data_IF_394618099835
#
_entry.id   IF_394618099835
#
_cell.length_a   1.000
_cell.length_b   1.000
_cell.length_c   1.000
_cell.angle_alpha   90.00
_cell.angle_beta   90.00
_cell.angle_gamma   90.00
#
_symmetry.space_group_name_H-M   'P 1'
#
loop_
_entity.id
_entity.type
_entity.pdbx_description
1 polymer ?
#
# COMPACT_ATOMS: atom_id res chain seq x y z
N UNK A 1 14.19 6.72 34.25
CA UNK A 1 13.38 7.82 32.95
C UNK A 1 14.17 7.99 32.16
N UNK A 2 13.66 7.40 30.91
CA UNK A 2 13.72 7.38 29.29
C UNK A 2 13.70 8.37 29.35
N UNK A 3 14.70 9.18 28.65
CA UNK A 3 13.84 10.70 28.20
C UNK A 3 13.51 10.57 26.61
N UNK A 4 12.23 10.59 26.71
CA UNK A 4 11.32 10.21 25.71
C UNK A 4 10.98 11.58 24.66
N UNK A 5 12.54 11.33 24.29
CA UNK A 5 12.26 12.64 22.80
C UNK A 5 11.85 12.07 21.64
N UNK A 6 10.79 13.17 20.81
CA UNK A 6 10.87 12.91 19.12
C UNK A 6 11.78 12.66 18.34
N UNK A 7 11.16 11.57 17.67
CA UNK A 7 11.90 11.94 16.24
C UNK A 7 12.41 12.79 15.62
N UNK A 8 13.79 13.15 15.14
CA UNK A 8 14.37 14.55 14.33
C UNK A 8 13.08 14.83 13.59
N UNK A 9 12.16 15.75 13.42
CA UNK A 9 11.39 16.03 12.77
C UNK A 9 11.64 16.76 11.54
N UNK A 10 12.85 16.99 11.49
CA UNK A 10 13.60 18.27 9.75
C UNK A 10 14.11 16.59 9.01
N UNK A 11 14.58 15.52 9.21
CA UNK A 11 14.76 14.38 8.57
C UNK A 11 13.41 14.04 8.02
N UNK A 12 12.24 13.44 8.45
CA UNK A 12 11.19 13.06 7.97
C UNK A 12 10.39 13.86 7.28
N UNK A 13 10.67 15.57 7.08
CA UNK A 13 10.48 16.77 6.02
C UNK A 13 10.85 16.27 4.95
N UNK A 14 12.08 15.85 4.88
CA UNK A 14 12.79 16.08 3.65
C UNK A 14 12.40 14.64 2.28
N UNK A 15 12.48 13.56 3.29
CA UNK A 15 11.99 12.32 2.67
C UNK A 15 10.63 12.08 2.30
N UNK A 16 9.50 12.92 2.97
CA UNK A 16 7.97 12.89 2.73
C UNK A 16 7.91 13.95 1.79
N UNK A 17 8.68 14.87 1.33
CA UNK A 17 8.21 15.71 0.61
C UNK A 17 8.81 15.41 -0.93
N UNK A 18 9.61 14.16 -1.14
CA UNK A 18 10.01 13.23 -2.25
C UNK A 18 8.89 12.43 -2.74
N UNK A 19 8.33 11.79 -1.78
CA UNK A 19 7.30 10.98 -1.95
C UNK A 19 5.75 11.84 -2.32
N UNK A 20 5.96 13.10 -2.60
CA UNK A 20 4.44 13.72 -2.67
C UNK A 20 4.25 14.17 -4.49
N UNK A 21 5.86 14.23 -4.97
CA UNK A 21 6.15 15.27 -5.96
C UNK A 21 5.55 14.70 -7.68
N UNK A 22 4.82 13.68 -7.90
CA UNK A 22 5.11 12.80 -8.83
C UNK A 22 3.38 12.59 -8.83
N UNK A 23 2.68 13.92 -9.33
CA UNK A 23 1.23 14.02 -9.96
C UNK A 23 1.37 15.27 -10.06
N UNK A 24 1.54 15.62 -11.58
CA UNK A 24 1.33 16.37 -12.58
C UNK A 24 1.70 16.95 -13.98
N UNK A 25 1.84 15.80 -14.74
CA UNK A 25 2.07 16.44 -16.35
C UNK A 25 1.03 15.54 -16.98
N UNK A 26 0.49 17.01 -17.75
CA UNK A 26 -1.25 15.87 -19.01
C UNK A 26 -0.55 17.12 -20.08
N UNK A 27 -0.20 16.72 -21.01
CA UNK A 27 -0.64 17.74 -22.66
C UNK A 27 -0.16 16.92 -23.23
N UNK A 28 -0.86 16.35 -24.29
CA UNK A 28 -1.82 17.03 -25.29
C UNK A 28 -1.38 17.18 -27.26
N UNK A 29 -1.58 16.24 -27.80
CA UNK A 29 -1.13 16.74 -28.84
C UNK A 29 -1.43 15.73 -30.07
N UNK A 30 -2.48 15.85 -30.90
CA UNK A 30 -2.78 15.09 -31.69
C UNK A 30 -2.45 14.91 -33.49
N UNK A 31 -2.66 13.81 -34.12
CA UNK A 31 -2.51 14.19 -35.89
C UNK A 31 -3.34 13.27 -36.54
N UNK A 32 -3.68 13.42 -36.98
CA UNK A 32 -4.87 13.00 -37.88
C UNK A 32 -3.80 12.66 -39.23
N UNK A 33 -3.70 11.34 -40.09
CA UNK A 33 -3.94 10.82 -40.98
C UNK A 33 -4.54 10.21 -42.15
N UNK A 34 -4.86 10.29 -42.46
CA UNK A 34 -5.74 9.43 -43.72
C UNK A 34 -5.01 9.15 -44.56
N UNK A 35 -5.34 7.48 -44.71
CA UNK A 35 -4.49 7.22 -45.78
C UNK A 35 -6.13 5.91 -46.59
N UNK A 36 -6.03 6.32 -48.40
CA UNK A 36 -7.11 6.09 -49.24
C UNK A 36 -6.76 4.31 -49.54
N UNK A 37 -8.32 3.50 -49.65
CA UNK A 37 -8.41 2.03 -50.22
C UNK A 37 -8.35 2.34 -51.68
N UNK A 38 -8.28 1.04 -52.10
CA UNK A 38 -7.10 0.94 -53.16
C UNK A 38 -8.40 -0.11 -54.07
N UNK A 39 -8.53 -0.04 -55.66
CA UNK A 39 -9.40 -0.20 -56.44
C UNK A 39 -9.45 -1.57 -56.65
N UNK A 40 -10.76 -2.75 -56.81
CA UNK A 40 -10.55 -4.14 -56.71
C UNK A 40 -10.46 -4.31 -58.34
N UNK A 41 -9.73 -5.07 -58.63
CA UNK A 41 -9.52 -5.58 -59.61
C UNK A 41 -9.93 -6.77 -60.71
N UNK A 42 -10.70 -6.96 -61.27
CA UNK A 42 -12.00 -8.20 -62.17
C UNK A 42 -11.23 -9.78 -62.02
N UNK A 43 -12.37 -10.55 -62.44
CA UNK A 43 -11.67 -12.07 -62.18
C UNK A 43 -11.15 -12.89 -63.34
N UNK A 44 -10.54 -13.50 -63.27
CA UNK A 44 -9.93 -14.79 -64.21
C UNK A 44 -10.67 -15.90 -64.82
N UNK A 45 -10.80 -16.57 -65.78
CA UNK A 45 -11.88 -17.51 -66.30
C UNK A 45 -11.30 -18.54 -64.86
N UNK A 46 -12.39 -19.84 -65.12
CA UNK A 46 -12.41 -21.04 -64.55
C UNK A 46 -11.72 -22.40 -65.10
N UNK A 47 -10.51 -22.93 -64.38
CA UNK A 47 -10.56 -23.99 -65.49
C UNK A 47 -11.41 -25.61 -64.84
N UNK A 48 -10.66 -26.31 -65.52
CA UNK A 48 -11.82 -27.58 -65.64
C UNK A 48 -11.88 -28.55 -64.26
N UNK A 49 -13.18 -29.23 -63.70
CA UNK A 49 -13.16 -29.97 -62.75
C UNK A 49 -12.35 -31.26 -63.08
N UNK A 50 -11.81 -30.97 -61.90
CA UNK A 50 -10.75 -32.83 -61.91
C UNK A 50 -12.07 -33.97 -61.31
N UNK A 51 -11.84 -35.12 -61.46
CA UNK A 51 -12.01 -36.35 -60.90
C UNK A 51 -12.18 -36.59 -59.35
N UNK A 52 -13.13 -37.22 -59.16
CA UNK A 52 -12.65 -37.36 -57.60
C UNK A 52 -11.65 -38.38 -56.74
N UNK A 53 -11.37 -38.02 -56.01
CA UNK A 53 -10.32 -38.55 -55.55
C UNK A 53 -10.63 -39.60 -54.45
N UNK A 54 -9.50 -40.97 -54.37
CA UNK A 54 -9.82 -42.00 -53.68
C UNK A 54 -10.08 -41.41 -51.87
N UNK A 55 -10.69 -42.36 -51.07
CA UNK A 55 -11.12 -42.11 -50.05
C UNK A 55 -9.91 -42.00 -48.98
N UNK A 56 -9.32 -41.08 -48.47
CA UNK A 56 -8.13 -40.84 -47.48
C UNK A 56 -8.78 -41.81 -46.42
N UNK A 57 -7.59 -42.65 -45.76
CA UNK A 57 -7.65 -43.26 -44.61
C UNK A 57 -7.59 -42.26 -43.23
N UNK A 58 -8.40 -42.86 -42.73
CA UNK A 58 -8.89 -41.98 -41.39
C UNK A 58 -7.63 -41.67 -40.57
N UNK A 59 -7.73 -40.37 -39.84
CA UNK A 59 -6.25 -40.18 -39.33
C UNK A 59 -6.08 -40.76 -38.48
N UNK A 60 -5.22 -41.59 -37.89
CA UNK A 60 -4.84 -41.82 -36.50
C UNK A 60 -5.09 -41.08 -35.19
N UNK A 61 -5.86 -41.15 -34.23
CA UNK A 61 -6.05 -40.23 -33.34
C UNK A 61 -4.49 -39.94 -32.52
N UNK A 62 -4.76 -37.93 -32.46
CA UNK A 62 -3.52 -37.71 -31.90
C UNK A 62 -3.34 -37.78 -30.45
N UNK A 63 -2.19 -38.32 -29.87
CA UNK A 63 -2.56 -38.21 -28.23
C UNK A 63 -2.76 -36.90 -27.58
N UNK A 64 -3.88 -37.09 -26.73
CA UNK A 64 -4.31 -35.72 -26.06
C UNK A 64 -3.23 -35.05 -25.29
N UNK A 65 -2.48 -33.75 -25.33
CA UNK A 65 -1.83 -33.62 -24.12
C UNK A 65 -2.35 -33.67 -22.97
N UNK A 66 -1.27 -34.29 -21.60
CA UNK A 66 -1.69 -34.08 -20.63
C UNK A 66 -1.85 -33.01 -19.77
N UNK A 67 -3.23 -32.72 -19.50
CA UNK A 67 -2.96 -31.66 -18.62
C UNK A 67 -1.72 -31.20 -18.04
N UNK A 68 -1.91 -29.65 -17.90
CA UNK A 68 -0.32 -29.21 -17.15
C UNK A 68 -0.64 -29.54 -15.75
N UNK A 69 0.05 -30.08 -14.55
CA UNK A 69 -0.04 -30.48 -13.45
C UNK A 69 -0.44 -28.88 -12.85
N UNK A 70 -1.84 -29.39 -11.91
CA UNK A 70 -1.84 -28.53 -10.85
C UNK A 70 -1.10 -27.19 -10.44
N UNK A 71 -1.21 -25.74 -10.02
CA UNK A 71 -0.71 -25.56 -9.55
C UNK A 71 -0.40 -25.97 -8.07
N UNK A 72 0.87 -26.08 -7.64
CA UNK A 72 1.29 -25.97 -6.36
C UNK A 72 0.48 -24.92 -5.36
N UNK A 73 0.41 -25.55 -4.04
CA UNK A 73 0.25 -24.64 -3.10
C UNK A 73 0.88 -23.34 -3.15
N UNK A 74 0.40 -22.22 -2.89
CA UNK A 74 0.71 -21.16 -3.56
C UNK A 74 2.13 -20.92 -2.03
N UNK A 75 3.54 -20.47 -2.14
CA UNK A 75 4.05 -20.06 -1.31
C UNK A 75 3.23 -19.62 0.18
N UNK A 76 3.68 -19.90 1.19
CA UNK A 76 2.87 -19.43 2.46
C UNK A 76 3.66 -18.04 2.67
N UNK A 77 3.30 -16.91 2.73
CA UNK A 77 3.82 -15.49 3.24
C UNK A 77 2.89 -14.35 4.19
N UNK A 78 3.37 -14.26 4.67
CA UNK A 78 2.52 -13.30 5.88
C UNK A 78 1.59 -12.36 5.85
N UNK A 79 0.48 -12.78 6.08
CA UNK A 79 -0.73 -12.22 6.00
C UNK A 79 -0.92 -10.46 6.56
N UNK A 80 0.49 -10.69 7.12
CA UNK A 80 0.48 -9.43 8.38
C UNK A 80 0.93 -8.28 7.33
N UNK A 81 1.94 -8.80 6.11
CA UNK A 81 3.11 -8.23 5.74
C UNK A 81 2.73 -6.97 4.86
N UNK A 82 3.00 -6.14 4.79
CA UNK A 82 2.84 -5.30 3.69
C UNK A 82 3.90 -4.39 3.05
N UNK A 83 4.04 -3.54 2.05
CA UNK A 83 4.77 -2.14 1.83
C UNK A 83 3.67 -1.01 1.62
N UNK A 84 4.42 0.35 1.84
CA UNK A 84 4.06 1.31 1.87
C UNK A 84 4.53 2.12 0.79
N UNK A 85 4.52 1.97 -0.72
CA UNK A 85 5.13 2.38 -1.46
C UNK A 85 3.68 2.90 -2.97
N UNK A 86 4.28 4.07 -3.94
CA UNK A 86 3.31 3.75 -5.12
C UNK A 86 4.10 3.45 -6.28
N UNK A 87 4.05 2.34 -6.45
CA UNK A 87 4.42 1.19 -7.31
C UNK A 87 3.95 1.79 -8.93
N UNK A 88 4.71 2.08 -9.47
CA UNK A 88 4.19 2.46 -11.25
C UNK A 88 4.59 0.92 -11.86
N UNK A 89 5.43 0.18 -11.21
CA UNK A 89 5.77 -1.10 -12.30
C UNK A 89 5.45 -2.38 -11.72
N UNK A 90 4.94 -3.32 -12.75
CA UNK A 90 4.48 -4.47 -12.41
C UNK A 90 5.42 -5.14 -11.83
N UNK A 91 6.29 -5.55 -12.06
CA UNK A 91 7.89 -6.33 -11.66
C UNK A 91 8.22 -5.76 -10.03
N UNK A 92 7.92 -4.39 -9.92
CA UNK A 92 8.33 -4.39 -8.38
C UNK A 92 7.20 -4.95 -7.63
N UNK A 93 5.86 -5.28 -7.91
CA UNK A 93 5.55 -5.78 -7.13
C UNK A 93 5.64 -7.16 -7.13
N UNK A 94 5.63 -7.79 -8.57
CA UNK A 94 6.31 -9.12 -8.86
C UNK A 94 7.45 -9.80 -8.07
N UNK A 95 8.06 -8.51 -7.55
CA UNK A 95 9.40 -8.98 -6.60
C UNK A 95 8.94 -9.24 -5.50
N UNK A 96 8.63 -8.74 -4.80
CA UNK A 96 8.00 -8.73 -3.66
C UNK A 96 6.66 -9.87 -3.21
N UNK A 97 5.76 -10.03 -4.55
CA UNK A 97 4.95 -10.32 -3.84
C UNK A 97 4.99 -11.99 -3.40
N UNK A 98 6.45 -12.62 -3.53
CA UNK A 98 6.94 -13.54 -2.43
C UNK A 98 6.18 -13.81 -0.71
N UNK A 99 6.75 -12.67 -0.11
CA UNK A 99 6.87 -12.07 1.27
C UNK A 99 5.59 -11.26 1.44
N UNK A 100 4.73 -10.50 0.49
CA UNK A 100 4.40 -9.43 1.08
C UNK A 100 2.80 -9.76 0.83
N UNK A 101 2.04 -9.24 1.41
CA UNK A 101 0.49 -9.28 1.65
C UNK A 101 -0.48 -8.67 0.37
N UNK A 102 0.12 -7.39 1.10
CA UNK A 102 -0.74 -6.20 0.97
C UNK A 102 0.04 -5.00 0.80
N UNK A 103 -0.19 -3.68 0.02
CA UNK A 103 0.65 -2.20 -0.34
C UNK A 103 -0.74 -1.38 -0.28
N UNK A 104 -0.40 0.30 -0.09
CA UNK A 104 -0.83 1.08 -0.34
C UNK A 104 -0.17 2.72 -0.91
N UNK A 105 -0.48 3.29 -1.26
CA UNK A 105 0.39 4.59 -2.26
C UNK A 105 -0.22 5.99 -1.82
N UNK A 106 -0.87 6.05 -0.65
CA UNK A 106 -1.41 7.53 0.14
C UNK A 106 -2.76 7.78 -0.89
N UNK A 107 -2.83 6.82 -1.94
CA UNK A 107 -4.05 7.71 -2.97
C UNK A 107 -5.08 6.25 -2.91
N UNK A 108 -6.64 7.00 -3.30
CA UNK A 108 -7.71 6.00 -3.19
C UNK A 108 -7.40 4.90 -4.88
N UNK A 109 -6.35 4.92 -5.67
CA UNK A 109 -6.18 3.80 -5.89
C UNK A 109 -5.09 3.52 -6.40
N UNK A 110 -4.52 2.44 -6.87
CA UNK A 110 -3.27 2.15 -7.67
C UNK A 110 -2.75 3.25 -8.51
N UNK A 111 -1.72 3.52 -8.89
CA UNK A 111 -0.59 4.14 -9.71
C UNK A 111 -1.29 3.27 -11.14
N UNK A 112 -1.59 4.51 -12.24
CA UNK A 112 -1.94 4.12 -13.10
C UNK A 112 -0.64 3.73 -14.27
N UNK A 113 0.24 3.43 -13.68
CA UNK A 113 1.31 2.77 -14.89
C UNK A 113 1.03 1.05 -14.63
N UNK A 114 -0.05 1.11 -13.52
CA UNK A 114 0.02 -0.50 -13.02
C UNK A 114 -1.10 -0.97 -14.24
N UNK A 115 -1.03 -1.99 -14.46
CA UNK A 115 -2.26 -3.06 -15.12
C UNK A 115 -3.27 -2.81 -13.85
N UNK A 116 -4.41 -2.63 -14.50
CA UNK A 116 -5.55 -2.95 -13.75
C UNK A 116 -5.84 -4.13 -12.72
N UNK A 117 -5.47 -4.85 -13.16
CA UNK A 117 -5.25 -6.47 -12.54
C UNK A 117 -4.49 -7.26 -11.80
N UNK A 118 -3.42 -6.04 -12.01
CA UNK A 118 -2.35 -5.60 -10.82
C UNK A 118 -1.98 -6.69 -9.28
N UNK A 119 -3.30 -6.17 -8.67
CA UNK A 119 -3.23 -6.50 -7.38
C UNK A 119 -3.72 -8.39 -7.76
N UNK A 120 -4.81 -8.66 -8.11
CA UNK A 120 -4.44 -10.87 -8.77
C UNK A 120 -3.70 -11.08 -9.42
N UNK A 121 -2.75 -10.54 -10.23
CA UNK A 121 -1.52 -10.82 -11.00
C UNK A 121 -0.41 -11.96 -9.58
N UNK A 122 0.15 -10.52 -9.36
CA UNK A 122 0.58 -11.08 -8.05
C UNK A 122 0.24 -11.19 -6.63
N UNK A 123 -1.23 -11.60 -6.28
CA UNK A 123 -1.67 -12.19 -5.19
C UNK A 123 -1.64 -11.46 -3.88
N UNK A 124 -1.71 -9.90 -3.82
CA UNK A 124 -1.47 -8.98 -3.11
C UNK A 124 -2.56 -7.93 -3.06
N UNK A 125 -3.36 -7.91 -1.59
CA UNK A 125 -4.85 -6.35 -1.93
C UNK A 125 -3.65 -5.00 -1.80
N UNK A 126 -4.48 -4.83 -2.79
CA UNK A 126 -4.37 -2.85 -2.63
C UNK A 126 -5.47 -2.39 -1.86
N UNK A 127 -4.67 -1.56 -1.05
CA UNK A 127 -5.87 -0.34 -0.10
C UNK A 127 -5.54 0.81 -0.57
N UNK A 128 -7.02 1.53 -0.95
CA UNK A 128 -6.91 2.76 -0.72
C UNK A 128 -6.79 3.42 0.78
N UNK A 129 -6.99 4.80 0.49
CA UNK A 129 -6.26 5.50 1.48
C UNK A 129 -6.92 7.07 1.16
N UNK A 130 -8.12 7.49 2.36
CA UNK A 130 -8.59 8.85 2.31
C UNK A 130 -7.58 9.66 2.96
N UNK A 131 -6.49 10.29 2.47
CA UNK A 131 -5.31 10.89 2.51
C UNK A 131 -5.55 11.83 3.80
N UNK A 132 -7.19 12.57 3.34
CA UNK A 132 -7.27 13.81 4.06
C UNK A 132 -9.00 14.22 3.85
N UNK A 133 -9.12 14.76 4.17
CA UNK A 133 -10.67 15.49 4.01
C UNK A 133 -11.51 15.96 2.73
N UNK A 134 -10.06 15.99 1.74
CA UNK A 134 -10.63 15.96 0.16
C UNK A 134 -10.08 14.73 -0.72
N UNK A 135 -11.89 14.20 -0.95
CA UNK A 135 -11.68 13.28 -2.22
C UNK A 135 -12.74 13.21 -2.69
N UNK A 136 -12.94 12.38 -3.53
CA UNK A 136 -14.29 12.10 -3.86
C UNK A 136 -15.18 11.00 -3.79
N UNK A 137 -15.87 10.89 -2.86
CA UNK A 137 -16.71 10.18 -1.81
C UNK A 137 -17.33 8.83 -3.13
N UNK A 138 -17.96 9.35 -4.15
CA UNK A 138 -18.60 8.45 -4.89
C UNK A 138 -17.63 7.91 -5.94
N UNK A 139 -16.73 8.62 -6.36
CA UNK A 139 -15.46 7.47 -7.22
C UNK A 139 -15.08 6.36 -6.47
N UNK A 140 -14.59 6.80 -5.10
CA UNK A 140 -13.72 5.77 -3.99
C UNK A 140 -14.90 4.86 -3.79
N UNK A 141 -16.10 5.25 -3.57
CA UNK A 141 -17.25 3.92 -3.20
C UNK A 141 -17.33 2.83 -4.17
N UNK A 142 -17.55 3.39 -5.50
CA UNK A 142 -17.65 2.90 -6.85
C UNK A 142 -16.26 1.56 -6.94
N UNK A 143 -15.08 2.84 -6.65
CA UNK A 143 -14.08 1.80 -7.03
C UNK A 143 -13.91 0.37 -5.61
N UNK A 144 -14.42 0.99 -4.46
CA UNK A 144 -14.23 -0.49 -3.17
C UNK A 144 -15.38 -1.21 -3.57
N UNK A 145 -16.64 -0.85 -4.23
CA UNK A 145 -17.78 -1.98 -4.80
C UNK A 145 -17.16 -2.66 -6.07
N UNK A 146 -16.46 -2.03 -7.01
CA UNK A 146 -15.89 -2.82 -7.97
C UNK A 146 -14.84 -4.09 -7.60
N UNK A 147 -13.98 -3.72 -6.61
CA UNK A 147 -13.11 -4.42 -6.63
C UNK A 147 -13.31 -5.37 -4.30
N UNK A 148 -14.45 -6.63 -5.01
CA UNK A 148 -15.27 -7.28 -3.60
C UNK A 148 -13.88 -7.91 -2.88
N UNK A 149 -12.57 -7.70 -2.63
CA UNK A 149 -11.10 -8.09 -2.21
C UNK A 149 -10.81 -6.76 -1.10
N UNK A 150 -11.14 -5.47 -1.44
CA UNK A 150 -10.63 -4.42 -0.56
C UNK A 150 -12.07 -4.69 0.74
N UNK A 151 -11.21 -5.00 1.34
CA UNK A 151 -12.03 -4.67 2.90
C UNK A 151 -11.91 -4.04 4.49
N UNK A 152 -10.68 -3.02 3.46
CA UNK A 152 -10.30 -2.30 4.30
C UNK A 152 -10.18 -0.77 3.35
N UNK A 153 -9.94 0.71 4.40
CA UNK A 153 -10.30 1.82 3.91
C UNK A 153 -8.92 2.66 5.06
N UNK A 154 -7.93 2.88 4.53
CA UNK A 154 -6.94 3.85 5.49
C UNK A 154 -7.26 5.49 5.28
N UNK A 155 -7.17 5.73 6.76
CA UNK A 155 -8.03 7.20 6.62
C UNK A 155 -7.06 8.17 7.55
N UNK A 156 -7.03 9.35 7.35
CA UNK A 156 -5.97 10.46 7.94
C UNK A 156 -4.53 9.99 7.94
N UNK A 157 -3.65 10.43 6.67
CA UNK A 157 -2.28 10.28 7.20
C UNK A 157 -1.81 11.19 8.10
N UNK A 158 -1.11 11.08 9.06
CA UNK A 158 0.02 11.68 10.02
C UNK A 158 -1.12 13.07 10.33
N UNK A 159 -2.44 13.09 11.07
CA UNK A 159 -2.85 14.17 10.77
C UNK A 159 -2.31 15.49 11.88
N UNK A 160 -1.38 15.01 12.86
CA UNK A 160 -0.73 16.09 13.62
C UNK A 160 0.90 16.55 13.37
N UNK A 161 0.56 16.06 12.09
CA UNK A 161 1.83 16.73 10.96
C UNK A 161 1.57 17.92 10.25
N UNK A 162 2.41 18.99 10.57
CA UNK A 162 1.67 19.87 9.95
C UNK A 162 2.02 20.18 8.61
N UNK A 163 3.09 19.34 8.07
CA UNK A 163 3.39 18.75 6.72
C UNK A 163 2.48 17.83 5.84
N UNK A 164 1.52 17.16 6.43
CA UNK A 164 0.77 15.63 6.04
C UNK A 164 -0.37 16.25 6.07
N UNK A 165 -1.62 15.37 6.68
CA UNK A 165 -3.42 15.72 6.49
C UNK A 165 -3.07 17.16 7.35
N UNK A 166 -2.16 17.37 8.32
CA UNK A 166 -2.61 19.22 9.12
C UNK A 166 -4.09 18.72 9.43
N UNK A 167 -4.55 18.09 10.17
CA UNK A 167 -5.63 18.29 10.62
C UNK A 167 -6.00 18.29 12.28
N UNK A 168 -6.18 19.38 12.66
CA UNK A 168 -6.26 19.62 14.45
C UNK A 168 -7.89 18.10 14.55
N UNK A 169 -7.55 18.03 16.09
CA UNK A 169 -8.43 17.42 16.96
C UNK A 169 -9.99 17.37 16.06
N UNK A 170 -9.87 18.86 16.57
CA UNK A 170 -11.58 19.12 16.47
C UNK A 170 -12.06 18.81 14.87
N UNK A 171 -10.56 19.76 13.75
CA UNK A 171 -11.21 19.42 12.18
C UNK A 171 -11.46 17.61 11.82
N UNK A 172 -10.25 17.02 12.48
CA UNK A 172 -10.83 15.10 12.41
C UNK A 172 -12.27 14.84 12.42
N UNK A 173 -12.64 15.62 13.38
CA UNK A 173 -13.94 14.81 14.59
C UNK A 173 -14.80 15.39 13.67
N UNK A 174 -15.22 16.48 12.99
CA UNK A 174 -15.86 17.49 11.92
C UNK A 174 -15.71 16.51 10.58
N UNK A 175 -14.85 15.87 10.02
CA UNK A 175 -14.68 15.18 8.68
C UNK A 175 -15.39 13.93 9.25
N UNK A 176 -14.74 13.01 9.87
CA UNK A 176 -15.14 11.76 10.33
C UNK A 176 -16.16 11.21 9.74
N UNK A 177 -17.47 11.47 10.37
CA UNK A 177 -18.80 10.91 9.79
C UNK A 177 -19.01 10.88 8.33
N UNK A 178 -18.14 11.72 7.67
CA UNK A 178 -17.76 11.31 5.81
C UNK A 178 -17.08 10.13 5.41
N UNK A 179 -16.11 9.80 6.45
CA UNK A 179 -15.36 8.52 6.33
C UNK A 179 -16.11 7.39 6.95
N UNK A 180 -17.19 7.28 7.88
CA UNK A 180 -17.90 6.65 8.33
C UNK A 180 -19.23 6.14 7.13
N UNK A 181 -19.49 7.56 6.41
CA UNK A 181 -20.43 7.19 5.55
C UNK A 181 -20.05 6.16 4.40
N UNK A 182 -18.63 6.42 3.56
CA UNK A 182 -17.79 5.86 3.09
C UNK A 182 -18.07 4.64 3.40
N UNK A 183 -17.12 4.00 4.66
CA UNK A 183 -17.22 2.51 4.97
C UNK A 183 -18.55 1.95 5.40
N UNK A 184 -19.91 2.67 5.70
CA UNK A 184 -20.84 1.88 5.54
C UNK A 184 -21.53 1.81 4.10
N UNK A 185 -20.84 2.99 3.18
CA UNK A 185 -21.76 2.40 1.62
C UNK A 185 -20.58 1.09 1.47
N UNK A 186 -19.69 1.24 1.45
CA UNK A 186 -18.85 -0.31 1.20
C UNK A 186 -19.14 -1.37 1.82
N UNK A 187 -18.74 -1.13 3.28
CA UNK A 187 -18.80 -2.50 3.87
C UNK A 187 -17.36 -2.41 4.46
N UNK A 188 -16.27 -1.62 4.33
CA UNK A 188 -15.38 -1.47 4.54
C UNK A 188 -15.16 -1.20 5.83
N UNK A 189 -13.64 -1.97 6.80
CA UNK A 189 -13.45 -1.80 8.09
C UNK A 189 -12.48 0.17 7.95
N UNK A 190 -12.56 0.53 8.86
CA UNK A 190 -11.97 2.14 9.18
C UNK A 190 -10.48 1.59 9.71
N UNK A 191 -9.65 2.03 9.01
CA UNK A 191 -7.74 1.98 10.02
C UNK A 191 -7.41 3.07 9.57
N UNK A 192 -7.62 3.79 11.02
CA UNK A 192 -7.00 4.94 11.34
C UNK A 192 -7.57 5.73 12.60
N UNK A 193 -7.73 7.38 12.55
CA UNK A 193 -5.91 7.87 11.83
C UNK A 193 -4.87 7.42 12.21
N UNK A 194 -4.11 7.48 10.98
CA UNK A 194 -2.71 7.17 10.61
C UNK A 194 -1.80 7.93 11.79
N UNK A 195 -2.10 8.00 12.89
CA UNK A 195 -1.40 8.90 13.83
C UNK A 195 0.58 8.47 13.96
N UNK A 196 1.14 9.54 14.25
CA UNK A 196 2.63 9.12 14.80
C UNK A 196 3.04 10.53 15.71
N UNK A 197 3.98 10.37 15.86
CA UNK A 197 5.16 11.67 17.03
C UNK A 197 4.96 12.74 15.88
N UNK A 198 4.17 13.82 16.16
CA UNK A 198 3.84 15.23 15.09
C UNK A 198 4.28 16.37 15.50
N UNK A 199 4.11 17.54 14.74
CA UNK A 199 4.84 18.43 14.98
C UNK A 199 3.83 19.68 15.23
N UNK A 200 2.02 19.05 14.98
CA UNK A 200 1.23 19.79 15.63
C UNK A 200 1.29 20.83 16.82
N UNK A 201 1.35 22.14 17.10
CA UNK A 201 1.46 22.76 18.24
C UNK A 201 0.34 21.97 19.31
N UNK A 202 0.82 21.49 20.47
CA UNK A 202 0.07 21.13 21.66
C UNK A 202 -0.96 19.88 21.53
N UNK A 203 -0.52 19.08 20.23
CA UNK A 203 -0.71 17.86 19.43
C UNK A 203 0.64 17.19 18.98
N UNK A 204 1.55 16.79 19.73
CA UNK A 204 2.78 16.43 18.61
C UNK A 204 2.64 15.39 19.10
N UNK A 205 2.12 14.93 20.63
CA UNK A 205 2.33 13.35 21.03
C UNK A 205 0.77 12.54 20.26
N UNK A 206 0.91 11.38 19.50
CA UNK A 206 -0.17 10.65 19.74
C UNK A 206 -1.27 10.44 20.44
N UNK A 207 -1.03 10.40 21.56
CA UNK A 207 -2.12 10.22 22.51
C UNK A 207 -3.08 11.07 22.81
N UNK A 208 -1.77 11.99 23.22
CA UNK A 208 -2.83 13.75 23.20
C UNK A 208 -3.53 14.04 22.07
N UNK A 209 -2.99 13.97 21.11
CA UNK A 209 -4.27 14.65 19.66
C UNK A 209 -5.18 13.12 19.53
N UNK A 210 -5.02 11.52 20.33
CA UNK A 210 -6.34 11.26 19.72
C UNK A 210 -7.33 10.95 21.05
N UNK A 211 -6.56 11.76 22.42
CA UNK A 211 -7.74 11.61 22.98
C UNK A 211 -8.46 12.84 22.61
N UNK A 212 -7.91 14.02 22.65
CA UNK A 212 -8.74 15.46 21.50
C UNK A 212 -9.28 15.09 20.62
N UNK A 213 -9.12 14.47 19.32
CA UNK A 213 -9.94 13.96 18.64
C UNK A 213 -11.52 12.72 18.89
N UNK A 214 -11.27 12.27 20.12
CA UNK A 214 -12.13 10.96 20.70
C UNK A 214 -13.28 12.28 21.43
N UNK A 215 -12.85 13.02 22.08
CA UNK A 215 -13.35 13.72 23.02
C UNK A 215 -14.42 15.24 22.23
N UNK A 216 -13.67 15.59 20.58
CA UNK A 216 -14.16 16.35 20.05
C UNK A 216 -15.39 15.53 19.38
N UNK A 217 -15.17 14.38 19.11
CA UNK A 217 -16.14 13.83 17.97
C UNK A 217 -17.43 13.10 18.68
N UNK A 218 -16.98 12.79 19.91
CA UNK A 218 -18.37 12.73 21.35
C UNK A 218 -18.91 13.85 21.49
N UNK A 219 -18.29 15.09 21.20
CA UNK A 219 -18.94 16.20 22.02
C UNK A 219 -19.66 16.63 20.93
N UNK A 220 -19.54 16.59 19.55
CA UNK A 220 -20.72 16.88 18.19
C UNK A 220 -21.80 16.11 17.89
N UNK A 221 -21.56 14.36 18.55
CA UNK A 221 -22.05 13.67 18.27
C UNK A 221 -23.16 13.12 18.99
N UNK A 222 -23.31 13.39 20.52
CA UNK A 222 -24.31 12.92 21.46
C UNK A 222 -23.53 11.89 22.34
N UNK A 223 -22.51 11.93 22.11
CA UNK A 223 -21.78 11.04 23.19
C UNK A 223 -21.11 9.47 22.21
N UNK A 224 -21.66 9.33 21.05
CA UNK A 224 -21.21 8.24 20.05
C UNK A 224 -19.49 8.47 20.54
N UNK A 225 -19.01 7.26 20.54
CA UNK A 225 -17.60 7.00 19.76
C UNK A 225 -17.03 7.06 18.24
N UNK A 226 -16.60 7.77 17.66
CA UNK A 226 -15.94 7.41 16.51
C UNK A 226 -16.04 6.46 16.06
N UNK A 227 -16.63 5.78 14.86
CA UNK A 227 -15.94 4.48 14.52
C UNK A 227 -14.62 4.26 14.34
N UNK A 228 -13.36 3.49 14.64
CA UNK A 228 -12.37 3.16 14.51
C UNK A 228 -12.12 1.52 14.40
N UNK A 229 -12.04 0.84 13.38
CA UNK A 229 -11.93 -0.34 13.54
C UNK A 229 -10.54 -1.11 13.71
N UNK A 230 -9.87 -0.75 13.58
CA UNK A 230 -8.18 -0.29 13.78
C UNK A 230 -8.01 0.97 13.70
N UNK A 231 -6.55 0.91 14.61
CA UNK A 231 -5.70 1.87 15.08
C UNK A 231 -4.64 2.27 13.78
N UNK A 232 -4.47 2.94 13.04
CA UNK A 232 -3.30 3.32 12.17
C UNK A 232 -1.85 3.99 12.88
N UNK A 233 -1.19 3.23 13.12
CA UNK A 233 -0.09 4.03 13.65
C UNK A 233 1.29 4.27 12.89
N UNK A 234 2.25 5.21 12.63
CA UNK A 234 3.48 5.10 12.10
C UNK A 234 4.68 5.57 13.26
N UNK A 235 5.56 4.94 12.72
CA UNK A 235 6.98 4.63 13.67
C UNK A 235 8.62 4.34 12.83
N UNK A 236 9.10 5.71 12.89
CA UNK A 236 10.28 5.69 12.42
C UNK A 236 11.71 5.33 13.36
N UNK A 237 11.64 4.99 14.79
CA UNK A 237 12.95 4.95 15.23
C UNK A 237 12.57 4.06 16.17
N UNK A 238 13.12 3.85 17.40
CA UNK A 238 13.94 2.57 18.22
C UNK A 238 12.61 2.39 18.79
N UNK A 239 11.99 1.42 19.39
CA UNK A 239 11.16 0.87 20.20
C UNK A 239 10.03 1.32 19.98
N UNK A 240 9.43 0.64 18.99
CA UNK A 240 8.07 0.06 18.32
C UNK A 240 7.03 -0.60 19.34
N UNK A 241 7.49 -1.55 20.09
CA UNK A 241 6.75 -2.11 21.00
C UNK A 241 5.99 -1.15 21.76
N UNK A 242 7.15 -0.03 22.54
CA UNK A 242 6.57 0.70 23.40
C UNK A 242 5.93 1.51 23.25
N UNK A 243 5.93 1.84 21.80
CA UNK A 243 4.66 3.30 21.74
C UNK A 243 3.52 2.54 21.15
N UNK A 244 3.51 1.28 20.84
CA UNK A 244 2.25 0.44 20.71
C UNK A 244 1.36 0.44 21.88
N UNK A 245 2.37 0.03 23.10
CA UNK A 245 1.93 0.17 24.20
C UNK A 245 1.78 1.03 24.77
N UNK A 246 1.74 1.99 24.74
CA UNK A 246 0.87 3.59 25.12
C UNK A 246 -0.27 3.67 24.33
N UNK A 247 -0.83 2.85 23.19
CA UNK A 247 -1.75 3.31 22.41
C UNK A 247 -2.86 1.94 22.81
N UNK A 248 -2.29 1.09 23.79
CA UNK A 248 -3.37 -0.01 24.22
C UNK A 248 -4.38 0.57 24.72
N UNK A 249 -4.71 1.40 25.27
CA UNK A 249 -5.74 2.29 25.90
C UNK A 249 -7.40 2.36 25.23
N UNK A 250 -7.32 2.29 23.94
CA UNK A 250 -7.45 2.55 23.02
C UNK A 250 -8.31 1.26 22.16
N UNK A 251 -8.17 -0.02 22.89
CA UNK A 251 -8.87 -1.01 22.80
C UNK A 251 -8.95 -1.52 21.57
N UNK A 252 -7.61 -1.20 20.23
CA UNK A 252 -7.99 -1.49 19.07
C UNK A 252 -7.07 -2.20 18.76
N UNK A 253 -6.98 -3.32 17.69
CA UNK A 253 -6.13 -3.70 17.35
C UNK A 253 -5.36 -2.61 16.41
N UNK A 254 -4.36 -3.02 16.02
CA UNK A 254 -3.32 -2.25 15.56
C UNK A 254 -2.92 -2.72 13.62
N UNK A 255 -3.07 -1.31 13.01
CA UNK A 255 -1.94 -1.50 11.60
C UNK A 255 -0.91 -0.25 11.73
N UNK A 256 0.45 -0.53 11.58
CA UNK A 256 1.67 -0.32 11.76
C UNK A 256 1.62 0.08 10.22
N UNK A 257 0.55 1.25 9.83
CA UNK A 257 1.13 1.31 8.18
C UNK A 257 2.32 1.61 7.50
N UNK A 258 3.00 2.77 8.57
CA UNK A 258 4.30 2.75 8.37
C UNK A 258 5.78 2.73 9.32
N UNK A 259 6.65 1.69 8.85
CA UNK A 259 7.48 1.95 9.75
C UNK A 259 9.18 1.77 8.85
N UNK A 260 9.98 2.16 9.34
CA UNK A 260 11.37 1.78 9.27
C UNK A 260 12.12 3.01 10.31
N UNK A 261 13.54 3.02 10.61
CA UNK A 261 13.80 3.55 11.17
C UNK A 261 15.33 4.73 10.72
N UNK A 262 14.77 5.93 11.27
CA UNK A 262 15.54 6.92 11.04
C UNK A 262 16.31 7.90 11.79
N UNK A 263 16.69 6.78 12.62
CA UNK A 263 17.35 7.75 14.07
C UNK A 263 18.12 8.42 13.66
N UNK A 264 18.57 9.98 14.03
CA UNK A 264 19.82 10.17 13.84
C UNK A 264 20.41 11.24 14.93
N UNK A 265 21.57 11.22 15.03
CA UNK A 265 21.57 12.98 16.32
C UNK A 265 22.62 11.74 17.40
N UNK A 266 22.80 10.84 17.59
CA UNK A 266 23.64 10.18 18.81
C UNK A 266 24.81 8.80 17.84
N UNK A 267 25.10 7.95 18.76
CA UNK A 267 25.71 6.43 18.34
C UNK A 267 25.25 5.76 18.03
N UNK A 268 23.62 5.62 18.26
CA UNK A 268 22.68 4.55 16.98
C UNK A 268 22.06 5.33 15.94
N UNK A 269 23.02 6.36 15.79
CA UNK A 269 21.99 6.43 13.95
C UNK A 269 22.01 5.68 13.51
N UNK A 270 21.09 5.68 12.25
CA UNK A 270 21.23 4.55 11.27
C UNK A 270 21.94 5.28 9.95
N UNK A 271 23.14 4.24 9.98
CA UNK A 271 24.44 5.28 8.88
C UNK A 271 25.08 3.95 7.97
N UNK A 272 24.27 2.52 8.38
CA UNK A 272 24.69 1.64 7.89
C UNK A 272 23.10 1.03 7.20
N UNK A 273 23.37 -0.30 6.32
CA UNK A 273 22.71 -1.25 5.95
C UNK A 273 22.68 -2.39 6.98
N UNK A 274 23.58 -2.32 8.01
CA UNK A 274 23.45 -3.59 8.88
C UNK A 274 22.83 -3.27 10.08
N UNK A 275 22.85 -1.69 10.19
CA UNK A 275 22.27 -0.94 11.33
C UNK A 275 20.72 -1.21 10.81
N UNK A 276 19.92 -0.70 9.96
CA UNK A 276 18.77 -0.89 9.54
C UNK A 276 18.26 -2.27 9.23
N UNK A 277 18.93 -3.61 8.78
CA UNK A 277 18.42 -4.68 8.52
C UNK A 277 18.48 -5.47 10.02
N UNK A 278 19.39 -4.87 11.06
CA UNK A 278 19.19 -5.25 12.44
C UNK A 278 17.68 -4.72 12.77
N UNK A 279 17.48 -3.36 12.87
CA UNK A 279 15.90 -2.59 12.94
C UNK A 279 14.87 -3.46 12.54
N UNK A 280 15.12 -3.38 11.18
CA UNK A 280 14.04 -4.05 10.33
C UNK A 280 13.69 -5.76 10.91
N UNK A 281 14.38 -6.40 11.42
CA UNK A 281 14.41 -7.43 12.07
C UNK A 281 13.19 -7.54 13.47
N UNK A 282 13.38 -6.40 14.19
CA UNK A 282 13.66 -6.64 15.20
C UNK A 282 11.80 -5.84 15.70
N UNK A 283 11.49 -4.94 14.27
CA UNK A 283 10.30 -4.08 14.14
C UNK A 283 9.84 -5.09 13.37
N UNK A 284 10.15 -6.17 12.80
CA UNK A 284 8.59 -7.21 11.87
C UNK A 284 8.81 -7.76 13.07
N UNK A 285 9.71 -8.42 13.90
CA UNK A 285 9.46 -9.33 15.05
C UNK A 285 8.43 -8.78 15.93
N UNK A 286 8.62 -7.94 16.68
CA UNK A 286 7.37 -7.26 17.15
C UNK A 286 5.71 -7.17 16.66
N UNK A 287 6.15 -7.07 15.46
CA UNK A 287 4.84 -6.63 14.80
C UNK A 287 3.94 -8.32 14.72
N UNK A 288 5.11 -9.45 13.70
CA UNK A 288 4.70 -10.51 13.78
C UNK A 288 4.48 -11.56 15.24
N UNK A 289 4.99 -10.86 16.39
CA UNK A 289 5.04 -11.86 17.35
C UNK A 289 3.38 -11.07 18.42
N UNK A 290 3.17 -10.07 18.51
CA UNK A 290 2.02 -9.04 19.55
C UNK A 290 0.67 -9.55 18.32
N UNK A 291 0.02 -9.77 19.26
CA UNK A 291 -1.80 -10.63 18.89
C UNK A 291 -2.76 -9.43 18.28
N UNK A 292 -2.43 -8.32 19.35
CA UNK A 292 -2.75 -6.95 18.54
C UNK A 292 -2.17 -6.29 17.42
N UNK A 293 -1.19 -6.41 16.83
CA UNK A 293 -0.62 -6.37 15.22
C UNK A 293 -1.78 -7.33 14.35
N UNK A 294 -2.57 -6.22 13.68
CA UNK A 294 -3.17 -6.68 12.68
C UNK A 294 -2.46 -7.19 11.58
N UNK A 295 -1.87 -5.74 10.90
CA UNK A 295 -0.87 -5.67 9.50
C UNK A 295 -0.12 -4.71 10.32
N UNK A 296 1.29 -4.78 9.27
CA UNK A 296 1.77 -3.70 8.97
C UNK A 296 2.76 -3.55 7.94
N UNK A 297 3.52 -2.17 7.57
CA UNK A 297 4.29 -2.34 6.45
C UNK A 297 5.29 -1.18 6.41
N UNK A 298 6.41 -2.22 5.48
CA UNK A 298 7.73 -1.41 5.38
C UNK A 298 7.43 -0.03 5.20
N UNK A 299 8.22 1.14 4.93
CA UNK A 299 8.30 2.56 4.64
C UNK A 299 10.02 2.36 3.65
N UNK A 300 10.18 2.02 2.81
CA UNK A 300 9.65 2.16 2.00
C UNK A 300 10.06 0.98 0.42
N UNK A 301 9.75 1.18 -0.88
CA UNK A 301 9.73 0.59 -1.84
C UNK A 301 11.37 0.76 -2.53
N UNK A 302 11.72 2.27 -3.26
CA UNK A 302 12.83 2.51 -3.26
C UNK A 302 12.76 4.45 -2.96
N UNK A 303 13.62 5.07 -3.45
CA UNK A 303 14.33 5.98 -2.74
C UNK A 303 15.20 6.84 -3.45
N UNK A 304 15.23 7.78 -4.07
CA UNK A 304 16.26 8.29 -5.54
C UNK A 304 17.39 8.71 -3.84
N UNK A 305 17.42 9.07 -3.06
CA UNK A 305 18.18 9.04 -1.69
C UNK A 305 17.80 9.28 -0.39
N UNK A 306 18.32 7.58 -0.41
CA UNK A 306 18.19 6.78 1.06
C UNK A 306 19.35 6.59 2.07
N UNK A 307 19.59 7.48 3.09
CA UNK A 307 20.69 7.81 3.71
C UNK A 307 20.90 6.83 4.77
N UNK A 308 19.30 6.08 5.37
CA UNK A 308 19.07 5.15 5.73
C UNK A 308 18.81 3.94 5.80
N UNK A 309 18.94 3.56 4.19
CA UNK A 309 19.23 2.12 3.95
C UNK A 309 17.49 1.72 3.86
N UNK A 310 16.52 2.17 4.00
CA UNK A 310 15.13 1.47 3.76
C UNK A 310 14.50 0.85 2.24
N UNK A 311 15.11 1.47 1.28
CA UNK A 311 14.51 0.99 -0.13
C UNK A 311 14.22 -1.04 -0.18
N UNK A 312 13.39 -1.21 -0.22
CA UNK A 312 13.51 -2.60 -1.04
C UNK A 312 13.81 -3.01 -1.91
N UNK A 313 13.99 -2.26 -2.88
CA UNK A 313 13.84 -1.98 -4.37
C UNK A 313 15.99 -1.29 -4.80
N UNK A 314 15.77 -1.92 -5.73
CA UNK A 314 17.33 -1.53 -6.26
C UNK A 314 16.45 -0.34 -7.20
N UNK A 315 17.68 0.15 -8.23
CA UNK A 315 17.51 0.71 -9.07
C UNK A 315 16.65 0.63 -10.41
N UNK A 316 16.82 -0.44 -10.50
CA UNK A 316 15.51 -1.43 -11.73
C UNK A 316 14.77 -2.02 -11.28
N UNK A 317 13.62 -1.92 -12.40
CA UNK A 317 12.30 -2.14 -12.16
C UNK A 317 12.19 -3.62 -11.82
N UNK A 318 11.90 -4.50 -10.43
CA UNK A 318 11.79 -5.93 -10.12
C UNK A 318 13.23 -6.48 -9.42
N UNK A 319 13.98 -5.20 -9.13
CA UNK A 319 15.55 -5.50 -8.48
C UNK A 319 15.51 -5.33 -7.17
N UNK A 320 15.84 -6.50 -6.45
CA UNK A 320 15.86 -6.35 -5.06
C UNK A 320 17.12 -5.89 -4.28
N UNK A 321 16.95 -4.75 -3.21
CA UNK A 321 17.81 -5.00 -2.65
C UNK A 321 18.23 -6.12 -1.49
N UNK A 322 19.27 -5.45 -0.76
CA UNK A 322 19.82 -6.53 0.14
C UNK A 322 18.76 -6.44 1.47
N UNK A 323 18.29 -5.27 1.81
CA UNK A 323 17.56 -5.26 2.45
C UNK A 323 15.86 -5.66 2.26
N UNK A 324 15.34 -5.68 0.93
CA UNK A 324 14.30 -5.96 0.08
C UNK A 324 14.23 -7.43 0.47
N UNK A 325 15.60 -8.23 0.44
CA UNK A 325 15.42 -9.64 0.24
C UNK A 325 15.61 -10.37 1.87
N UNK A 326 16.19 -9.76 2.54
CA UNK A 326 15.72 -10.08 3.88
C UNK A 326 14.39 -9.60 4.53
N UNK A 327 13.83 -8.73 4.37
CA UNK A 327 12.45 -8.93 4.31
C UNK A 327 11.49 -9.45 3.94
N UNK A 328 11.41 -10.69 2.64
CA UNK A 328 10.88 -11.35 1.97
C UNK A 328 10.97 -12.81 2.96
N UNK A 329 12.24 -13.28 3.66
CA UNK A 329 12.50 -14.06 4.50
C UNK A 329 12.74 -14.10 5.91
N UNK A 330 12.31 -12.85 6.61
CA UNK A 330 11.98 -13.01 7.80
C UNK A 330 10.69 -13.71 8.42
N UNK A 331 10.82 -14.50 9.90
CA UNK A 331 9.68 -14.94 10.33
C UNK A 331 8.69 -14.81 10.17
N UNK A 332 7.33 -15.39 9.95
CA UNK A 332 6.28 -15.00 10.36
C UNK A 332 5.58 -16.42 11.16
N UNK A 333 4.44 -16.05 11.68
CA UNK A 333 3.22 -16.79 12.53
C UNK A 333 2.91 -17.43 10.96
N UNK A 334 2.68 -18.52 10.47
CA UNK A 334 0.88 -18.81 9.64
C UNK A 334 -0.35 -18.66 10.51
N UNK A 335 -0.94 -18.25 9.32
CA UNK A 335 -3.08 -18.13 10.42
C UNK A 335 -3.04 -18.79 10.44
#
# INVERSE_FOLDING_TARGET
MIDEQAPDSDVRRRLLMLAASFALVSCGGGGSGSSSAPTPTPPAPTPPTPAPPAPTPAPTPTPVPNPPPAPGPAPLKSPKRGVAYDFAALADLQALSSGVSWWYNWATRPNSGLPSNAASQVAMDYLPMLWNASYDAPSVEAYIQANANIKYLLVLNEPNLVDQADMTPAQAAAAWPSYEAVAAATGAKIVGPAITWGTMVNYSDPVVWMDAFIAAYQAANGGRSPQIDYLAFHWYDYGLDAQLDRLTKYGKPFWVTEMANWHTGDSAVIDTLAKQEAQMTDMVNTCETRADVFRYAWFTGRQASDPHFTSLLGANAGELTGLGQLYLTLPFTPA
#
